data_IF_560386542050
#
_entry.id   IF_560386542050
#
_cell.length_a   1.000
_cell.length_b   1.000
_cell.length_c   1.000
_cell.angle_alpha   90.00
_cell.angle_beta   90.00
_cell.angle_gamma   90.00
#
_symmetry.space_group_name_H-M   'P 1'
#
loop_
_entity.id
_entity.type
_entity.pdbx_description
1 polymer ?
#
# COMPACT_ATOMS: atom_id res chain seq x y z
N UNK A 1 2.64 -32.12 6.02
CA UNK A 1 2.84 -30.03 5.76
C UNK A 1 2.50 -30.00 3.86
N UNK A 2 1.46 -30.28 3.77
CA UNK A 2 1.06 -29.67 2.04
C UNK A 2 0.58 -29.01 1.45
N UNK A 3 -0.11 -28.09 2.82
CA UNK A 3 -1.27 -27.21 2.41
C UNK A 3 -0.70 -25.78 2.28
N UNK A 4 0.42 -25.57 2.52
CA UNK A 4 1.10 -23.96 2.58
C UNK A 4 1.23 -23.52 1.55
N UNK A 5 2.16 -24.05 0.64
CA UNK A 5 2.82 -24.31 -0.86
C UNK A 5 1.64 -23.63 -1.59
N UNK A 6 0.40 -24.01 -1.54
CA UNK A 6 -0.40 -23.25 -2.53
C UNK A 6 -0.77 -21.82 -2.36
N UNK A 7 -0.53 -21.74 -0.89
CA UNK A 7 -1.16 -20.16 -0.78
C UNK A 7 0.30 -18.78 -1.06
N UNK A 8 0.95 -19.77 -1.31
CA UNK A 8 2.48 -18.77 -1.42
C UNK A 8 2.48 -18.23 -2.88
N UNK A 9 2.04 -19.27 -3.74
CA UNK A 9 2.28 -19.14 -5.33
C UNK A 9 1.74 -17.99 -5.89
N UNK A 10 0.48 -16.94 -5.15
CA UNK A 10 -0.71 -15.88 -5.57
C UNK A 10 0.63 -14.81 -5.32
N UNK A 11 1.65 -14.90 -4.35
CA UNK A 11 2.60 -13.32 -4.34
C UNK A 11 3.47 -13.12 -5.70
N UNK A 12 3.58 -14.52 -6.55
CA UNK A 12 4.46 -14.10 -7.83
C UNK A 12 3.69 -13.94 -8.86
N UNK A 13 2.47 -13.53 -8.09
CA UNK A 13 0.95 -12.82 -9.46
C UNK A 13 1.29 -11.21 -9.96
N UNK A 14 0.92 -11.03 -10.94
CA UNK A 14 0.96 -9.48 -11.28
C UNK A 14 -0.40 -8.61 -10.72
N UNK A 15 0.42 -7.91 -10.01
CA UNK A 15 -0.64 -6.75 -9.38
C UNK A 15 -2.00 -6.39 -10.20
N UNK A 16 -1.73 -6.23 -11.63
CA UNK A 16 -2.66 -5.89 -12.50
C UNK A 16 -4.34 -7.32 -12.02
N UNK A 17 -4.25 -8.01 -10.81
CA UNK A 17 -4.92 -9.31 -10.66
C UNK A 17 -5.72 -8.88 -9.12
N UNK A 18 -5.76 -7.34 -9.12
CA UNK A 18 -5.89 -6.31 -7.61
C UNK A 18 -7.14 -5.56 -8.29
N UNK A 19 -7.92 -5.70 -7.85
CA UNK A 19 -9.12 -4.93 -8.43
C UNK A 19 -8.89 -3.30 -7.97
N UNK A 20 -9.10 -2.45 -9.41
CA UNK A 20 -8.69 -1.30 -8.61
C UNK A 20 -7.33 -0.63 -9.30
N UNK A 21 -6.58 -1.58 -9.68
CA UNK A 21 -4.88 -2.04 -10.50
C UNK A 21 -5.47 -1.77 -11.76
N UNK A 22 -5.58 -0.64 -12.67
CA UNK A 22 -5.72 -0.86 -13.78
C UNK A 22 -4.56 -0.24 -14.71
N UNK A 23 -4.67 -0.11 -15.66
CA UNK A 23 -3.51 -0.40 -16.43
C UNK A 23 -2.29 1.09 -16.28
N UNK A 24 -3.01 2.00 -15.96
CA UNK A 24 -1.71 2.85 -15.68
C UNK A 24 -1.54 3.17 -14.38
N UNK A 25 -1.88 2.00 -12.90
CA UNK A 25 -1.39 2.30 -11.91
C UNK A 25 -0.57 1.17 -12.30
N UNK A 26 -0.44 -0.06 -12.62
CA UNK A 26 0.40 -0.65 -13.09
C UNK A 26 1.65 -0.22 -13.58
N UNK A 27 1.76 0.12 -14.48
CA UNK A 27 3.07 0.66 -15.31
C UNK A 27 3.28 2.30 -13.99
N UNK A 28 2.50 2.93 -12.91
CA UNK A 28 3.32 3.47 -12.21
C UNK A 28 3.98 2.50 -11.09
N UNK A 29 3.54 1.29 -10.60
CA UNK A 29 3.98 0.45 -9.53
C UNK A 29 5.09 -0.14 -10.39
N UNK A 30 5.41 -0.56 -11.45
CA UNK A 30 6.34 -1.39 -12.35
C UNK A 30 7.71 -0.53 -12.28
N UNK A 31 7.43 0.87 -12.02
CA UNK A 31 8.61 1.99 -12.73
C UNK A 31 9.21 2.16 -10.95
N UNK A 32 8.36 1.78 -9.90
CA UNK A 32 8.96 1.89 -8.63
C UNK A 32 9.34 0.55 -8.25
N UNK A 33 9.34 -0.59 -9.23
CA UNK A 33 9.95 -1.67 -8.68
C UNK A 33 8.49 -2.83 -7.67
N UNK A 34 7.59 -2.21 -8.23
CA UNK A 34 6.42 -2.73 -7.69
C UNK A 34 5.35 -3.70 -9.04
N UNK A 35 5.86 -5.02 -9.36
CA UNK A 35 5.51 -5.77 -10.72
C UNK A 35 4.25 -7.10 -9.83
N UNK A 36 4.67 -7.37 -8.28
CA UNK A 36 3.62 -8.87 -8.02
C UNK A 36 3.54 -8.25 -7.05
N UNK A 37 2.32 -9.27 -6.31
CA UNK A 37 1.29 -9.05 -4.95
C UNK A 37 2.69 -9.07 -4.10
N UNK A 38 3.79 -9.91 -3.95
CA UNK A 38 4.72 -10.16 -3.34
C UNK A 38 5.25 -9.07 -2.90
N UNK A 39 5.93 -7.87 -4.13
CA UNK A 39 6.36 -6.69 -3.87
C UNK A 39 5.62 -6.01 -3.58
N UNK A 40 4.07 -5.82 -3.63
CA UNK A 40 3.25 -4.81 -3.02
C UNK A 40 3.27 -5.44 -1.59
N UNK A 41 3.12 -6.25 -1.32
CA UNK A 41 2.71 -6.97 0.18
C UNK A 41 4.12 -6.02 1.12
N UNK A 42 5.28 -6.15 0.49
CA UNK A 42 6.43 -5.64 1.01
C UNK A 42 6.86 -4.13 0.59
N UNK A 43 5.83 -3.33 0.20
CA UNK A 43 6.01 -2.00 -0.34
C UNK A 43 5.85 -1.08 0.88
N UNK A 44 6.13 -1.25 1.95
CA UNK A 44 6.09 -0.60 3.53
C UNK A 44 5.77 0.87 2.78
N UNK A 45 4.86 1.49 3.69
CA UNK A 45 4.53 3.11 4.01
C UNK A 45 6.37 3.48 4.79
N UNK A 46 6.76 4.61 4.30
CA UNK A 46 7.56 5.73 4.81
C UNK A 46 7.42 6.18 6.02
N UNK A 47 5.96 6.20 6.38
CA UNK A 47 5.67 6.41 7.78
C UNK A 47 3.84 6.12 7.78
N UNK A 48 3.39 5.88 9.18
CA UNK A 48 2.14 5.63 9.40
C UNK A 48 1.70 6.82 10.11
N UNK A 49 0.44 7.63 9.31
CA UNK A 49 0.33 8.63 10.06
C UNK A 49 -0.90 8.29 11.19
N UNK A 50 -1.31 8.54 12.38
CA UNK A 50 -2.42 8.13 13.05
C UNK A 50 -3.31 9.23 13.17
N UNK A 51 -4.73 9.05 12.90
CA UNK A 51 -5.70 9.85 13.05
C UNK A 51 -6.72 9.14 13.66
N UNK A 52 -6.52 9.32 14.90
CA UNK A 52 -7.33 8.03 15.92
C UNK A 52 -7.73 9.95 16.85
N UNK A 53 -6.77 10.99 17.05
CA UNK A 53 -7.44 12.22 17.64
C UNK A 53 -7.82 13.27 16.73
N UNK A 54 -8.60 13.71 17.16
CA UNK A 54 -9.36 15.09 16.14
C UNK A 54 -9.13 16.13 17.05
N UNK A 55 -8.20 17.05 15.75
CA UNK A 55 -7.93 19.07 16.85
C UNK A 55 -8.71 19.36 15.81
N UNK A 56 -9.89 20.41 16.42
CA UNK A 56 -10.55 21.76 16.61
C UNK A 56 -9.85 22.35 15.34
N UNK A 57 -10.05 23.16 14.20
CA UNK A 57 -9.09 24.07 13.05
C UNK A 57 -8.96 25.29 14.50
N UNK A 58 -9.67 25.83 15.23
CA UNK A 58 -9.27 26.59 15.91
C UNK A 58 -8.01 26.94 16.80
N UNK A 59 -7.62 24.85 17.26
CA UNK A 59 -6.23 24.92 17.75
C UNK A 59 -5.16 23.83 17.12
N UNK A 60 -5.28 24.16 15.95
CA UNK A 60 -4.16 24.17 14.85
C UNK A 60 -2.88 25.00 14.95
N UNK A 61 -2.08 24.39 15.07
CA UNK A 61 -0.47 25.17 15.14
C UNK A 61 -0.15 25.70 13.78
N UNK A 62 0.63 26.66 13.45
CA UNK A 62 1.02 26.51 11.58
C UNK A 62 2.34 25.78 11.61
N UNK A 63 2.55 25.14 10.26
CA UNK A 63 3.40 23.51 10.09
C UNK A 63 3.24 22.60 11.07
N UNK A 64 2.58 22.67 11.91
CA UNK A 64 1.85 21.00 12.47
C UNK A 64 0.79 20.44 11.14
N UNK A 65 0.31 19.27 11.20
CA UNK A 65 -0.52 18.68 10.23
C UNK A 65 -1.64 18.71 11.03
N UNK A 66 -2.91 19.05 10.55
CA UNK A 66 -3.91 19.47 10.67
C UNK A 66 -4.54 17.66 11.24
N UNK A 67 -4.79 16.91 11.70
CA UNK A 67 -4.92 15.47 12.71
C UNK A 67 -4.90 15.76 13.68
#
# INVERSE_FOLDING_TARGET
MAGDTAIYSVFGEHVTTLNGVGPALARRLERRGVATLGDLLLHFPRRYLDDRTIVPIARLTPGEPAR
#
